data_IF_406901259342
#
_entry.id   IF_406901259342
#
_cell.length_a   1.000
_cell.length_b   1.000
_cell.length_c   1.000
_cell.angle_alpha   90.00
_cell.angle_beta   90.00
_cell.angle_gamma   90.00
#
_symmetry.space_group_name_H-M   'P 1'
#
loop_
_entity.id
_entity.type
_entity.pdbx_description
1 polymer ?
#
# COMPACT_ATOMS: atom_id res chain seq x y z
N UNK A 1 0.23 3.39 9.53
CA UNK A 1 -0.33 3.48 8.56
C UNK A 1 0.51 3.65 7.15
N UNK A 2 -0.25 2.22 6.27
CA UNK A 2 0.15 1.70 5.28
C UNK A 2 0.59 3.03 4.29
N UNK A 3 1.26 3.30 2.90
CA UNK A 3 1.39 3.58 1.91
C UNK A 3 1.29 2.40 0.45
N UNK A 4 0.52 3.30 -0.41
CA UNK A 4 0.42 2.06 -1.73
C UNK A 4 1.07 3.43 -2.85
N UNK A 5 1.46 2.91 -4.11
CA UNK A 5 1.24 3.24 -5.54
C UNK A 5 1.48 2.27 -6.33
N UNK A 6 0.67 2.38 -7.60
CA UNK A 6 0.26 2.03 -8.70
C UNK A 6 1.22 2.64 -9.82
N UNK A 7 1.80 2.16 -10.69
CA UNK A 7 0.91 2.40 -11.91
C UNK A 7 1.34 0.97 -13.35
N UNK A 8 0.83 1.90 -14.22
CA UNK A 8 0.19 1.11 -15.33
C UNK A 8 0.60 2.15 -16.90
N UNK A 9 1.69 1.89 -17.26
CA UNK A 9 1.93 2.17 -18.30
C UNK A 9 1.73 1.55 -20.34
N UNK A 10 2.04 2.41 -21.25
CA UNK A 10 2.13 1.78 -22.70
C UNK A 10 3.16 0.66 -22.72
N UNK A 11 4.38 1.58 -22.13
CA UNK A 11 6.05 1.64 -21.83
C UNK A 11 5.92 1.09 -20.93
N UNK A 12 7.79 0.40 -20.62
CA UNK A 12 7.90 0.16 -20.01
C UNK A 12 8.82 1.05 -18.84
N UNK A 13 8.44 1.33 -17.81
CA UNK A 13 9.83 2.40 -17.18
C UNK A 13 10.71 1.35 -15.64
N UNK A 14 11.71 2.11 -15.50
CA UNK A 14 12.71 1.91 -14.69
C UNK A 14 11.53 2.02 -13.30
N UNK A 15 12.03 1.01 -12.29
CA UNK A 15 11.43 1.13 -11.16
C UNK A 15 11.67 1.71 -10.26
N UNK A 16 12.98 2.59 -10.68
CA UNK A 16 13.75 3.95 -10.24
C UNK A 16 13.02 5.11 -10.01
N UNK A 17 12.40 5.25 -11.21
CA UNK A 17 11.57 6.35 -11.18
C UNK A 17 10.22 6.79 -10.82
N UNK A 18 9.76 5.94 -10.14
CA UNK A 18 9.04 5.77 -9.14
C UNK A 18 8.86 5.02 -7.55
N UNK A 19 10.25 4.76 -7.10
CA UNK A 19 10.31 3.81 -5.66
C UNK A 19 11.08 4.58 -5.19
N UNK A 20 12.40 5.35 -6.13
CA UNK A 20 13.61 6.05 -5.53
C UNK A 20 13.47 7.32 -6.27
N UNK A 21 13.68 7.94 -7.21
CA UNK A 21 13.76 8.80 -7.80
C UNK A 21 13.08 10.13 -7.57
N UNK A 22 11.59 10.05 -7.44
CA UNK A 22 11.19 11.19 -7.31
C UNK A 22 11.20 11.79 -5.91
N UNK A 23 10.96 13.39 -5.91
CA UNK A 23 10.98 13.94 -4.34
C UNK A 23 10.53 13.24 -3.38
N UNK A 24 9.58 13.13 -3.69
CA UNK A 24 8.40 12.61 -2.52
C UNK A 24 7.81 11.18 -3.18
N UNK A 25 9.10 10.10 -3.56
CA UNK A 25 8.87 8.88 -3.66
C UNK A 25 8.41 7.45 -2.79
N UNK A 26 7.84 6.69 -3.00
CA UNK A 26 7.27 5.58 -2.01
C UNK A 26 8.74 5.76 -1.12
N UNK A 27 9.81 5.52 -1.34
CA UNK A 27 11.01 5.39 -0.39
C UNK A 27 10.87 6.90 0.42
N UNK A 28 10.94 7.70 0.10
CA UNK A 28 10.77 8.84 1.02
C UNK A 28 9.48 9.24 1.63
N UNK A 29 8.19 8.54 1.50
CA UNK A 29 7.15 8.45 2.57
C UNK A 29 7.16 7.71 2.97
N UNK A 30 8.16 6.51 3.12
CA UNK A 30 8.44 5.44 4.35
C UNK A 30 9.12 5.88 5.53
N UNK A 31 9.78 7.53 5.48
CA UNK A 31 10.29 7.91 6.77
C UNK A 31 9.91 9.64 7.31
N UNK A 32 9.66 10.39 5.68
CA UNK A 32 8.84 11.27 5.70
C UNK A 32 8.39 11.49 4.88
N UNK A 33 6.76 10.83 5.63
CA UNK A 33 5.31 11.00 5.26
C UNK A 33 4.81 12.25 5.53
N UNK A 34 4.65 13.32 4.66
CA UNK A 34 4.28 14.76 4.79
C UNK A 34 2.75 14.98 5.50
N UNK A 35 1.24 14.03 4.88
CA UNK A 35 0.50 13.57 4.66
C UNK A 35 0.35 12.67 5.90
N UNK A 36 1.07 12.89 7.07
CA UNK A 36 0.53 11.75 8.26
C UNK A 36 0.59 12.31 9.31
N UNK A 37 -0.70 13.10 9.66
CA UNK A 37 -1.27 13.34 11.06
C UNK A 37 -1.41 13.23 12.28
N UNK A 38 -0.80 11.72 12.32
CA UNK A 38 -0.41 11.02 13.83
C UNK A 38 0.93 11.20 14.42
N UNK A 39 1.12 11.83 15.79
CA UNK A 39 2.23 12.57 15.79
C UNK A 39 2.68 11.56 16.88
N UNK A 40 1.95 10.11 17.28
CA UNK A 40 1.63 9.44 18.21
C UNK A 40 3.14 8.34 17.75
N UNK A 41 3.08 7.55 16.51
CA UNK A 41 3.83 7.10 15.91
C UNK A 41 4.97 7.13 14.76
N UNK A 42 5.60 8.71 15.25
CA UNK A 42 6.47 9.58 13.59
C UNK A 42 5.88 9.38 12.47
N UNK A 43 6.55 10.03 11.60
CA UNK A 43 6.39 10.21 10.26
C UNK A 43 6.98 8.78 9.17
N UNK A 44 7.52 7.84 9.94
CA UNK A 44 7.99 6.68 9.48
C UNK A 44 6.92 5.53 9.48
N UNK A 45 7.36 4.62 7.96
CA UNK A 45 6.62 3.51 7.97
C UNK A 45 7.49 2.53 7.80
N UNK A 46 8.57 1.91 9.20
CA UNK A 46 9.24 1.38 9.47
C UNK A 46 9.15 -0.27 8.97
N UNK A 47 7.99 -0.89 8.77
CA UNK A 47 7.77 -1.96 9.15
C UNK A 47 7.35 -3.15 8.24
N UNK A 48 8.54 -2.64 7.48
CA UNK A 48 8.51 -3.31 6.10
C UNK A 48 8.22 -2.71 4.85
N UNK A 49 8.40 -3.48 3.39
CA UNK A 49 7.71 -2.75 2.50
C UNK A 49 7.93 -4.08 1.28
N UNK A 50 7.32 -3.76 -0.05
CA UNK A 50 7.38 -4.48 -0.91
C UNK A 50 6.77 -3.98 -2.69
N UNK A 51 7.43 -4.23 -3.44
CA UNK A 51 7.72 -4.38 -4.86
C UNK A 51 7.10 -5.13 -5.48
N UNK A 52 5.99 -5.13 -6.50
CA UNK A 52 5.84 -5.95 -7.17
C UNK A 52 5.64 -5.24 -8.91
N UNK A 53 5.85 -6.18 -9.49
CA UNK A 53 6.25 -5.80 -10.97
C UNK A 53 5.61 -7.08 -12.19
N UNK A 54 4.59 -7.26 -13.07
CA UNK A 54 4.76 -8.05 -14.17
C UNK A 54 6.42 -7.82 -14.88
N UNK A 55 6.54 -8.89 -15.52
CA UNK A 55 7.81 -9.23 -16.24
C UNK A 55 7.17 -9.87 -17.85
N UNK A 56 8.19 -9.92 -18.92
CA UNK A 56 7.71 -10.16 -19.93
C UNK A 56 6.77 -11.66 -20.26
N UNK A 57 5.85 -11.75 -20.89
CA UNK A 57 5.60 -12.89 -21.00
C UNK A 57 5.73 -14.39 -20.70
N UNK A 58 7.14 -13.97 -21.39
CA UNK A 58 7.76 -15.49 -21.96
C UNK A 58 8.05 -16.07 -20.49
N UNK A 59 8.18 -15.26 -19.29
CA UNK A 59 8.80 -15.55 -17.99
C UNK A 59 7.66 -16.26 -17.29
N UNK A 60 6.23 -15.79 -17.53
CA UNK A 60 5.06 -16.68 -17.11
C UNK A 60 3.96 -15.32 -16.79
N UNK A 61 3.20 -15.56 -16.20
CA UNK A 61 2.17 -14.16 -15.82
C UNK A 61 2.05 -14.00 -14.43
N UNK A 62 2.45 -14.74 -13.96
CA UNK A 62 2.64 -14.47 -12.66
C UNK A 62 3.42 -12.96 -12.22
N UNK A 63 3.61 -11.90 -11.49
CA UNK A 63 4.32 -11.32 -10.86
C UNK A 63 5.76 -11.16 -10.11
N UNK A 64 6.41 -10.92 -10.71
CA UNK A 64 7.71 -11.14 -9.50
C UNK A 64 7.63 -9.76 -8.50
N UNK A 65 7.47 -10.32 -7.14
CA UNK A 65 7.70 -9.74 -5.78
C UNK A 65 8.53 -9.84 -5.31
N UNK A 66 8.99 -8.45 -5.25
CA UNK A 66 10.55 -8.04 -3.76
C UNK A 66 10.17 -7.65 -2.59
N UNK A 67 9.89 -8.37 -1.36
CA UNK A 67 9.61 -7.68 0.03
C UNK A 67 10.66 -7.97 1.32
N UNK A 68 10.44 -7.19 2.13
CA UNK A 68 11.20 -6.90 2.95
C UNK A 68 10.90 -6.75 4.41
N UNK A 69 11.08 -6.91 5.58
CA UNK A 69 10.48 -6.47 6.74
C UNK A 69 11.60 -5.38 7.19
N UNK A 70 12.62 -5.30 6.70
CA UNK A 70 13.55 -4.07 6.84
C UNK A 70 13.19 -3.04 6.55
N UNK A 71 13.27 -1.72 7.21
CA UNK A 71 12.62 -0.17 6.73
C UNK A 71 13.27 -0.04 5.21
N UNK A 72 12.88 0.19 4.54
CA UNK A 72 13.18 0.64 2.89
C UNK A 72 14.08 1.18 2.64
N UNK A 73 14.45 2.02 3.72
CA UNK A 73 16.24 3.35 3.54
C UNK A 73 17.05 2.41 3.76
N UNK A 74 17.04 1.02 4.52
CA UNK A 74 18.43 -0.01 4.60
C UNK A 74 18.41 -0.77 4.32
N UNK A 75 17.59 -0.66 2.61
CA UNK A 75 17.77 -1.91 1.83
C UNK A 75 18.73 -1.40 0.74
N UNK A 76 19.75 -1.59 0.68
CA UNK A 76 20.81 -1.91 -0.13
C UNK A 76 20.47 -2.45 -1.45
N UNK A 77 20.04 -3.08 -1.69
CA UNK A 77 19.85 -3.81 -2.63
C UNK A 77 18.54 -3.32 -3.59
N UNK A 78 17.21 -2.28 -3.20
CA UNK A 78 16.07 -2.00 -3.66
C UNK A 78 16.83 -0.94 -4.67
N UNK A 79 17.29 -0.23 -4.29
CA UNK A 79 17.82 0.75 -5.61
C UNK A 79 18.72 0.25 -6.54
N UNK A 80 19.29 -0.78 -6.48
CA UNK A 80 20.18 -1.54 -7.47
C UNK A 80 19.23 -2.49 -8.18
N UNK A 81 18.41 -3.41 -7.78
CA UNK A 81 16.90 -3.75 -8.95
C UNK A 81 16.47 -2.98 -9.00
N UNK A 82 15.61 -1.55 -8.65
CA UNK A 82 15.35 -0.08 -8.98
C UNK A 82 15.81 -0.07 -10.07
N UNK A 83 16.91 0.22 -10.24
CA UNK A 83 18.17 0.79 -11.51
C UNK A 83 17.67 -0.05 -12.49
N UNK A 84 17.78 -1.41 -12.70
CA UNK A 84 18.16 -1.99 -13.68
C UNK A 84 16.88 -3.51 -14.41
N UNK A 85 15.28 -2.97 -13.52
CA UNK A 85 14.29 -3.54 -13.67
C UNK A 85 13.31 -2.55 -14.34
N UNK A 86 13.01 -2.94 -15.41
CA UNK A 86 11.68 -1.98 -16.32
C UNK A 86 10.10 -3.11 -16.21
N UNK A 87 9.27 -2.16 -16.18
CA UNK A 87 7.49 -2.88 -16.42
C UNK A 87 6.84 -2.22 -16.80
N UNK A 88 5.43 -2.47 -17.23
CA UNK A 88 4.38 -1.89 -17.49
C UNK A 88 3.49 -1.59 -16.14
N UNK A 89 3.50 -2.59 -15.50
CA UNK A 89 2.68 -2.55 -14.57
C UNK A 89 3.67 -2.65 -13.22
N UNK A 90 3.17 -1.80 -12.30
CA UNK A 90 4.43 -1.80 -11.01
C UNK A 90 3.09 -1.48 -9.74
N UNK A 91 3.70 -2.11 -8.89
CA UNK A 91 3.11 -1.91 -7.69
C UNK A 91 4.20 -1.49 -6.55
N UNK A 92 4.16 -0.26 -5.86
CA UNK A 92 4.92 -0.63 -4.68
C UNK A 92 4.23 -0.14 -3.09
N UNK A 93 4.55 -0.62 -2.29
CA UNK A 93 3.91 -0.61 -0.95
C UNK A 93 5.08 -0.09 0.35
N UNK A 94 4.50 0.65 1.06
CA UNK A 94 5.44 0.57 2.63
C UNK A 94 4.08 0.32 3.45
N UNK A 95 4.68 -0.81 4.72
CA UNK A 95 3.97 -0.82 6.10
C UNK A 95 4.15 -0.60 6.82
N UNK A 96 3.26 0.18 7.69
CA UNK A 96 3.40 0.33 8.93
C UNK A 96 2.22 -0.69 9.68
N UNK A 97 2.51 -1.40 10.63
CA UNK A 97 2.07 -2.22 11.18
C UNK A 97 0.62 -1.69 12.23
N UNK A 98 -1.02 -2.75 11.94
CA UNK A 98 -1.86 -2.32 12.57
C UNK A 98 -1.95 -3.59 12.85
N UNK A 99 -1.57 -4.66 12.20
CA UNK A 99 -2.11 -6.11 12.10
C UNK A 99 -0.78 -7.21 12.08
N UNK A 100 -0.73 -8.49 12.31
CA UNK A 100 -0.34 -9.59 12.15
C UNK A 100 1.40 -9.06 12.87
N UNK A 101 2.71 -9.99 12.65
CA UNK A 101 3.47 -10.13 13.33
C UNK A 101 4.79 -9.38 12.46
N UNK A 102 5.74 -8.97 12.72
CA UNK A 102 6.91 -8.33 11.91
C UNK A 102 7.22 -9.64 10.67
N UNK A 103 7.01 -10.08 9.79
CA UNK A 103 6.89 -11.00 8.78
C UNK A 103 6.91 -10.30 7.42
N UNK A 104 7.93 -10.78 6.35
CA UNK A 104 7.90 -10.78 5.12
C UNK A 104 5.72 -10.89 4.38
N UNK A 105 5.50 -12.27 4.84
CA UNK A 105 4.23 -12.67 4.60
C UNK A 105 3.42 -11.78 4.75
N UNK A 106 3.94 -10.72 5.92
CA UNK A 106 2.58 -9.81 6.19
C UNK A 106 2.62 -8.28 5.59
N UNK A 107 4.13 -8.46 4.60
CA UNK A 107 4.45 -7.30 3.80
C UNK A 107 3.85 -7.50 2.45
N UNK A 108 3.02 -6.45 1.83
CA UNK A 108 2.53 -6.38 0.26
C UNK A 108 3.39 -6.21 -0.31
N UNK A 109 2.93 -6.39 -1.91
CA UNK A 109 1.72 -7.02 -2.24
C UNK A 109 1.84 -8.29 -1.80
N UNK A 110 0.95 -8.79 -1.91
CA UNK A 110 0.19 -10.34 -1.76
C UNK A 110 -0.20 -10.91 -3.23
N UNK A 111 0.15 -11.91 -3.69
CA UNK A 111 -0.20 -12.64 -5.30
C UNK A 111 -0.52 -13.93 -5.27
N UNK A 112 -1.39 -14.70 -6.34
CA UNK A 112 -1.74 -15.92 -6.40
C UNK A 112 -1.67 -15.81 -7.68
N UNK A 113 -0.48 -16.86 -8.42
CA UNK A 113 -1.29 -16.79 -9.79
C UNK A 113 -0.88 -15.60 -10.55
N UNK A 114 -1.79 -14.63 -11.64
CA UNK A 114 -1.38 -13.75 -12.12
C UNK A 114 -2.23 -12.47 -11.50
N UNK A 115 -2.80 -12.73 -10.46
CA UNK A 115 -3.45 -11.86 -9.60
C UNK A 115 -2.17 -10.96 -8.33
N UNK A 116 -2.20 -10.03 -8.60
CA UNK A 116 -1.19 -8.82 -7.22
C UNK A 116 -2.32 -8.25 -6.01
N UNK A 117 -1.97 -8.10 -4.96
CA UNK A 117 -3.20 -7.33 -4.12
C UNK A 117 -2.32 -6.49 -2.95
N UNK A 118 -3.23 -5.01 -3.08
CA UNK A 118 -2.45 -4.29 -1.69
C UNK A 118 -3.44 -3.83 -1.07
N UNK A 119 -3.50 -3.84 0.13
CA UNK A 119 -4.18 -2.87 0.97
C UNK A 119 -3.56 -1.44 1.85
N UNK A 120 -4.21 -0.50 1.92
CA UNK A 120 -3.94 0.74 2.93
C UNK A 120 -5.44 0.95 3.42
N UNK A 121 -5.28 0.65 4.76
CA UNK A 121 -6.50 0.35 5.46
C UNK A 121 -6.61 -0.45 6.64
N UNK A 122 -7.89 -0.86 7.26
CA UNK A 122 -8.18 -1.93 8.16
C UNK A 122 -9.70 -2.07 7.91
N UNK A 123 -9.87 -3.23 8.72
CA UNK A 123 -10.99 -4.29 8.32
C UNK A 123 -11.31 -3.99 10.14
N UNK A 124 -12.93 -3.76 10.13
CA UNK A 124 -13.30 -3.02 11.51
C UNK A 124 -13.97 -3.96 11.89
N UNK A 125 -13.71 -4.01 13.12
CA UNK A 125 -14.23 -5.37 14.47
C UNK A 125 -13.32 -6.71 14.15
N UNK A 126 -11.78 -6.57 13.30
CA UNK A 126 -11.37 -7.75 12.70
C UNK A 126 -11.02 -8.90 13.57
N UNK A 127 -10.84 -8.70 15.14
CA UNK A 127 -11.29 -9.96 16.02
C UNK A 127 -12.46 -10.39 16.00
N UNK A 128 -13.00 -9.98 16.01
CA UNK A 128 -15.08 -10.70 15.64
C UNK A 128 -15.20 -11.23 14.23
N UNK A 129 -14.90 -11.22 13.26
CA UNK A 129 -14.93 -11.07 11.78
C UNK A 129 -13.87 -12.24 11.17
N UNK A 130 -12.65 -12.26 12.13
CA UNK A 130 -11.94 -12.86 11.34
C UNK A 130 -12.20 -14.78 10.77
N UNK A 131 -12.65 -15.35 12.60
CA UNK A 131 -13.29 -16.79 12.29
C UNK A 131 -14.34 -17.02 11.31
N UNK A 132 -15.66 -15.88 11.26
CA UNK A 132 -16.51 -16.11 10.41
C UNK A 132 -16.19 -15.94 8.78
N UNK A 133 -15.21 -15.06 8.57
CA UNK A 133 -14.50 -15.01 7.11
C UNK A 133 -14.03 -15.95 6.96
N UNK A 134 -13.17 -16.77 7.58
CA UNK A 134 -12.64 -18.04 7.41
C UNK A 134 -13.66 -19.10 6.82
N UNK A 135 -14.89 -19.52 7.80
CA UNK A 135 -15.78 -19.97 7.76
C UNK A 135 -16.68 -20.00 6.50
N UNK A 136 -15.96 -18.80 5.40
CA UNK A 136 -16.83 -18.82 4.25
C UNK A 136 -16.02 -18.96 2.82
N UNK A 137 -14.38 -18.90 3.19
CA UNK A 137 -13.80 -19.21 2.21
C UNK A 137 -14.20 -20.79 2.01
N UNK A 138 -13.17 -21.15 0.65
CA UNK A 138 -13.19 -22.84 0.48
C UNK A 138 -12.01 -23.03 0.87
N UNK A 139 -11.52 -24.00 1.66
CA UNK A 139 -10.47 -24.77 2.46
C UNK A 139 -9.00 -24.31 1.41
N UNK A 140 -9.07 -24.08 -0.05
CA UNK A 140 -7.78 -23.89 -1.07
C UNK A 140 -7.49 -22.53 -0.41
N UNK A 141 -8.42 -21.80 -0.03
CA UNK A 141 -8.29 -20.25 -0.13
C UNK A 141 -7.99 -20.01 1.53
N UNK A 142 -8.73 -20.91 2.16
CA UNK A 142 -8.13 -20.55 4.01
C UNK A 142 -6.93 -20.82 4.33
N UNK A 143 -6.58 -22.31 3.75
CA UNK A 143 -5.04 -23.06 3.69
C UNK A 143 -3.72 -21.82 3.00
N UNK A 144 -4.42 -21.09 1.72
CA UNK A 144 -3.71 -20.43 1.17
C UNK A 144 -2.72 -19.58 1.96
N UNK A 145 -3.66 -18.53 2.92
CA UNK A 145 -3.01 -17.56 3.79
C UNK A 145 -2.11 -18.04 4.73
N UNK A 146 -0.92 -17.18 4.44
CA UNK A 146 0.37 -17.77 5.01
C UNK A 146 0.91 -17.02 6.50
N UNK A 147 0.26 -15.43 6.25
CA UNK A 147 0.47 -14.07 7.37
C UNK A 147 -0.93 -13.91 8.34
N UNK A 148 -1.17 -13.01 9.01
CA UNK A 148 -1.76 -12.98 10.05
C UNK A 148 -2.57 -12.08 9.97
N UNK A 149 -2.52 -10.92 8.65
CA UNK A 149 -3.01 -9.90 8.12
C UNK A 149 -4.79 -9.72 8.01
N UNK A 150 -5.58 -8.89 8.45
CA UNK A 150 -7.02 -8.85 7.14
C UNK A 150 -6.42 -8.49 6.34
N UNK A 151 -5.46 -7.79 5.28
CA UNK A 151 -5.40 -7.61 4.69
C UNK A 151 -5.42 -8.92 3.13
N UNK A 152 -3.93 -9.95 3.90
CA UNK A 152 -3.96 -10.87 3.19
C UNK A 152 -5.71 -11.87 3.27
N UNK A 153 -6.29 -11.84 4.12
CA UNK A 153 -7.76 -12.59 5.03
C UNK A 153 -8.45 -11.71 3.58
N UNK A 154 -8.64 -10.75 3.47
CA UNK A 154 -9.78 -9.41 2.49
C UNK A 154 -8.70 -10.47 0.70
N UNK A 155 -7.83 -10.68 0.94
CA UNK A 155 -7.25 -11.19 -0.35
C UNK A 155 -7.82 -12.53 -1.07
N UNK A 156 -7.98 -13.23 0.15
CA UNK A 156 -8.24 -14.91 -0.24
C UNK A 156 -9.73 -14.65 0.10
N UNK A 157 -10.19 -13.89 0.97
CA UNK A 157 -12.03 -13.73 0.51
C UNK A 157 -12.49 -13.21 -1.13
N UNK A 158 -11.19 -12.22 -1.65
CA UNK A 158 -11.43 -11.94 -2.92
C UNK A 158 -11.28 -12.83 -4.07
N UNK A 159 -10.43 -14.30 -3.66
CA UNK A 159 -10.14 -15.17 -4.68
C UNK A 159 -11.50 -16.09 -4.14
N UNK A 160 -11.66 -16.11 -3.55
CA UNK A 160 -12.98 -16.84 -3.43
C UNK A 160 -14.33 -16.42 -4.13
N UNK A 161 -14.22 -15.18 -4.02
CA UNK A 161 -15.40 -14.56 -4.53
C UNK A 161 -15.40 -14.35 -6.30
N UNK A 162 -14.15 -14.36 -6.91
CA UNK A 162 -13.70 -14.67 -7.65
C UNK A 162 -14.32 -15.91 -8.62
N UNK A 163 -13.68 -16.91 -7.32
CA UNK A 163 -14.35 -18.29 -8.48
C UNK A 163 -15.51 -18.85 -8.12
N UNK A 164 -16.15 -18.19 -7.50
CA UNK A 164 -18.11 -18.20 -7.06
C UNK A 164 -18.42 -17.83 -8.50
N UNK A 165 -17.61 -16.62 -9.24
CA UNK A 165 -18.72 -15.85 -10.38
C UNK A 165 -18.16 -16.69 -10.99
N UNK A 166 -17.17 -17.88 -11.33
CA UNK A 166 -17.19 -18.90 -12.17
C UNK A 166 -15.76 -18.83 -12.80
N UNK A 167 -14.90 -17.86 -12.19
CA UNK A 167 -13.39 -17.63 -12.99
C UNK A 167 -12.38 -18.38 -11.92
N UNK A 168 -11.85 -19.53 -12.53
CA UNK A 168 -10.72 -19.98 -11.46
C UNK A 168 -9.70 -18.78 -11.47
N UNK A 169 -9.76 -18.51 -10.01
CA UNK A 169 -8.07 -17.63 -10.01
C UNK A 169 -6.82 -18.44 -10.28
N UNK A 170 -6.34 -19.30 -10.11
CA UNK A 170 -5.52 -19.74 -10.71
C UNK A 170 -5.05 -19.99 -12.11
N UNK A 171 -6.70 -19.99 -12.53
CA UNK A 171 -5.72 -19.36 -14.49
C UNK A 171 -5.19 -18.13 -14.67
N UNK A 172 -4.48 -18.45 -16.03
CA UNK A 172 -3.94 -17.13 -16.42
C UNK A 172 -4.44 -17.16 -17.77
N UNK A 173 -5.80 -16.35 -18.22
CA UNK A 173 -6.46 -16.19 -19.25
C UNK A 173 -5.16 -15.23 -19.98
N UNK A 174 -5.36 -15.20 -21.12
CA UNK A 174 -4.39 -14.43 -21.63
C UNK A 174 -4.63 -12.47 -21.79
N UNK A 175 -5.39 -12.59 -22.09
CA UNK A 175 -6.15 -11.10 -22.00
C UNK A 175 -6.35 -10.29 -20.72
N UNK A 176 -6.16 -11.30 -19.49
CA UNK A 176 -7.03 -11.41 -18.19
C UNK A 176 -8.42 -11.65 -17.57
N UNK A 177 -8.69 -11.48 -16.78
CA UNK A 177 -10.35 -11.66 -16.34
C UNK A 177 -11.02 -11.07 -16.65
N UNK A 178 -10.86 -9.54 -16.98
CA UNK A 178 -11.16 -8.66 -17.61
C UNK A 178 -12.00 -7.33 -16.78
N UNK A 179 -11.78 -6.68 -16.47
CA UNK A 179 -12.09 -5.56 -15.80
C UNK A 179 -13.13 -5.59 -14.77
N UNK A 180 -14.61 -5.82 -15.71
CA UNK A 180 -16.04 -6.03 -14.86
C UNK A 180 -16.12 -7.16 -14.30
N UNK A 181 -15.59 -8.25 -14.66
CA UNK A 181 -15.31 -9.60 -13.49
C UNK A 181 -14.89 -8.95 -12.29
N UNK A 182 -13.61 -8.52 -12.25
CA UNK A 182 -12.21 -8.38 -11.32
C UNK A 182 -13.18 -7.07 -10.34
N UNK A 183 -14.15 -6.00 -11.04
CA UNK A 183 -15.06 -4.70 -10.34
C UNK A 183 -15.82 -6.06 -9.56
N UNK A 184 -16.94 -7.01 -10.27
CA UNK A 184 -17.49 -7.58 -9.45
C UNK A 184 -16.81 -8.15 -8.09
N UNK A 185 -16.49 -9.30 -8.74
CA UNK A 185 -15.20 -9.30 -7.07
C UNK A 185 -15.05 -8.65 -6.44
N UNK A 186 -14.58 -7.78 -6.82
CA UNK A 186 -14.22 -6.83 -5.27
C UNK A 186 -15.43 -6.28 -4.72
N UNK A 187 -16.26 -5.37 -5.18
CA UNK A 187 -17.39 -5.38 -4.83
C UNK A 187 -18.28 -6.07 -3.70
N UNK A 188 -18.81 -7.67 -4.29
CA UNK A 188 -18.94 -8.75 -3.52
C UNK A 188 -17.87 -8.93 -2.07
N UNK A 189 -16.63 -8.72 -2.82
CA UNK A 189 -15.78 -8.87 -1.23
C UNK A 189 -15.85 -7.78 -0.47
N UNK A 190 -16.29 -6.54 -0.58
CA UNK A 190 -16.50 -5.31 0.55
C UNK A 190 -17.83 -5.67 0.93
N UNK A 191 -18.45 -6.23 0.37
CA UNK A 191 -20.09 -6.19 0.68
C UNK A 191 -20.17 -7.58 1.77
N UNK A 192 -19.58 -8.65 1.39
CA UNK A 192 -19.39 -9.40 3.01
C UNK A 192 -18.09 -9.06 4.26
N UNK A 193 -17.42 -8.33 3.69
CA UNK A 193 -16.96 -7.50 4.90
C UNK A 193 -17.77 -6.43 5.65
N UNK A 194 -18.56 -5.90 5.00
CA UNK A 194 -19.07 -5.01 5.33
C UNK A 194 -20.84 -5.93 6.18
N UNK A 195 -21.03 -7.23 5.79
CA UNK A 195 -21.80 -8.13 6.50
C UNK A 195 -21.59 -8.88 7.56
N UNK A 196 -20.14 -9.04 7.30
CA UNK A 196 -19.70 -9.59 8.66
C UNK A 196 -19.68 -9.25 9.90
N UNK A 197 -19.38 -7.60 9.45
CA UNK A 197 -18.66 -6.16 10.53
C UNK A 197 -20.18 -5.93 11.23
N UNK A 198 -21.28 -5.95 10.12
CA UNK A 198 -22.26 -5.64 11.08
C UNK A 198 -23.15 -6.35 11.48
N UNK A 199 -22.79 -8.10 11.74
CA UNK A 199 -23.45 -9.21 12.11
C UNK A 199 -22.40 -9.18 13.80
N UNK A 200 -21.59 -8.64 14.25
CA UNK A 200 -20.91 -8.37 15.21
C UNK A 200 -22.17 -7.47 16.16
N UNK A 201 -22.49 -8.47 17.28
CA UNK A 201 -22.93 -7.96 18.66
C UNK A 201 -23.28 -6.79 19.03
N UNK A 202 -24.41 -5.70 19.17
CA UNK A 202 -24.17 -4.46 19.94
C UNK A 202 -23.54 -4.64 21.23
N UNK A 203 -23.98 -5.59 21.85
CA UNK A 203 -23.10 -5.45 23.29
C UNK A 203 -21.79 -5.71 23.13
N UNK A 204 -21.27 -6.57 22.39
CA UNK A 204 -19.61 -6.04 22.03
C UNK A 204 -19.19 -5.03 21.98
N UNK A 205 -19.91 -4.68 20.87
CA UNK A 205 -19.54 -3.25 19.88
C UNK A 205 -19.19 -2.19 21.74
N UNK A 206 -20.72 -1.53 22.18
CA UNK A 206 -20.66 -1.30 23.27
C UNK A 206 -19.71 -1.43 24.52
N UNK A 207 -19.84 -2.90 24.96
CA UNK A 207 -19.31 -3.51 25.81
C UNK A 207 -17.21 -3.23 25.85
N UNK A 208 -17.06 -3.08 24.39
CA UNK A 208 -15.32 -3.37 24.59
C UNK A 208 -14.80 -2.10 23.90
N UNK A 209 -15.80 -1.22 23.31
CA UNK A 209 -15.62 0.15 22.84
C UNK A 209 -14.86 -0.49 21.07
N UNK A 210 -15.58 -1.43 20.61
CA UNK A 210 -14.88 -1.63 19.35
C UNK A 210 -15.53 -0.94 17.78
N UNK A 211 -14.42 -0.43 17.65
CA UNK A 211 -14.76 0.06 16.00
C UNK A 211 -15.15 -1.04 14.69
N UNK A 212 -16.04 -0.59 14.67
CA UNK A 212 -16.22 -1.85 13.22
C UNK A 212 -16.36 -0.88 12.22
N UNK A 213 -15.97 0.34 12.08
CA UNK A 213 -15.45 1.48 10.56
C UNK A 213 -14.24 0.39 9.64
N UNK A 214 -14.37 0.39 8.89
CA UNK A 214 -13.76 -0.02 7.85
C UNK A 214 -12.54 0.63 7.08
N UNK A 215 -11.55 0.71 6.87
CA UNK A 215 -10.72 1.92 5.66
C UNK A 215 -10.25 0.88 4.39
N UNK A 216 -10.93 0.69 3.44
CA UNK A 216 -10.70 -0.74 2.47
C UNK A 216 -10.18 0.14 1.24
N UNK A 217 -8.84 0.98 1.15
CA UNK A 217 -8.43 1.32 0.04
C UNK A 217 -7.69 0.05 -0.70
N UNK A 218 -7.93 -1.06 -1.37
CA UNK A 218 -7.43 -2.31 -2.14
C UNK A 218 -6.73 -1.62 -3.29
N UNK A 219 -5.86 -2.18 -3.76
CA UNK A 219 -5.47 -2.48 -5.53
C UNK A 219 -5.08 -3.66 -6.16
N UNK A 220 -5.55 -4.15 -7.10
CA UNK A 220 -5.72 -5.35 -7.44
C UNK A 220 -5.12 -5.23 -8.93
N UNK A 221 -4.42 -6.40 -9.53
CA UNK A 221 -4.19 -6.15 -10.91
C UNK A 221 -3.71 -7.86 -11.47
N UNK A 222 -4.72 -7.86 -12.77
CA UNK A 222 -4.10 -9.55 -13.23
C UNK A 222 -2.96 -9.67 -14.17
N UNK A 223 -2.70 -8.08 -14.62
CA UNK A 223 -1.28 -7.70 -15.24
C UNK A 223 -1.94 -7.44 -16.72
N UNK A 224 -3.40 -6.75 -16.78
CA UNK A 224 -3.65 -6.30 -18.06
C UNK A 224 -4.91 -5.21 -17.04
N UNK A 225 -5.38 -5.68 -16.18
CA UNK A 225 -6.43 -4.27 -15.70
C UNK A 225 -5.85 -4.22 -14.07
N UNK A 226 -6.48 -2.52 -13.65
CA UNK A 226 -5.92 -2.23 -12.33
C UNK A 226 -7.18 -2.04 -11.87
N UNK A 227 -7.55 -3.01 -10.32
CA UNK A 227 -9.23 -2.54 -10.33
C UNK A 227 -8.14 -1.57 -8.52
N UNK A 228 -8.68 -0.39 -8.57
CA UNK A 228 -8.19 0.48 -6.67
C UNK A 228 -9.60 0.55 -6.25
N UNK A 229 -9.98 0.34 -5.02
CA UNK A 229 -11.16 1.62 -4.21
C UNK A 229 -10.99 2.42 -3.12
N UNK A 230 -11.44 3.35 -3.37
CA UNK A 230 -11.58 4.31 -2.54
C UNK A 230 -12.62 4.24 -1.17
N UNK A 231 -12.47 3.36 0.06
CA UNK A 231 -13.80 3.25 0.80
C UNK A 231 -13.60 3.34 2.18
N UNK A 232 -14.39 3.87 2.37
CA UNK A 232 -15.01 3.71 3.95
C UNK A 232 -16.66 3.03 4.68
N UNK A 233 -16.37 2.27 5.01
CA UNK A 233 -18.00 1.77 5.65
C UNK A 233 -18.68 2.66 6.65
N UNK A 234 -18.37 3.79 6.54
CA UNK A 234 -19.44 5.02 7.55
C UNK A 234 -20.13 5.78 6.58
N UNK A 235 -21.22 6.52 6.72
CA UNK A 235 -21.57 7.50 6.68
C UNK A 235 -21.07 8.73 6.96
N UNK A 236 -20.60 9.20 8.09
CA UNK A 236 -20.25 10.38 8.54
C UNK A 236 -18.15 10.36 8.26
N UNK A 237 -17.98 9.53 8.11
CA UNK A 237 -16.38 10.02 8.16
C UNK A 237 -16.16 9.75 6.44
N UNK A 238 -14.57 10.17 6.38
CA UNK A 238 -14.18 10.45 5.10
C UNK A 238 -13.16 9.42 4.48
N UNK A 239 -13.25 8.65 3.72
CA UNK A 239 -12.12 7.63 3.65
C UNK A 239 -10.44 8.35 2.99
N UNK A 240 -9.58 7.56 3.41
CA UNK A 240 -8.28 7.40 3.52
C UNK A 240 -8.12 7.84 1.71
N UNK A 241 -6.83 8.63 1.82
CA UNK A 241 -6.40 9.58 0.80
C UNK A 241 -6.15 8.66 -0.53
N UNK A 242 -6.50 8.82 -1.64
CA UNK A 242 -5.96 7.64 -2.89
C UNK A 242 -6.45 9.00 -3.96
N UNK A 243 -5.40 9.10 -4.82
CA UNK A 243 -5.01 10.06 -6.03
C UNK A 243 -4.53 9.03 -7.15
N UNK A 244 -5.22 10.01 -8.08
CA UNK A 244 -4.55 9.52 -9.65
C UNK A 244 -4.09 10.50 -10.59
N UNK A 245 -2.85 9.96 -11.38
CA UNK A 245 -2.49 11.37 -12.20
C UNK A 245 -2.88 10.06 -13.57
N UNK A 246 -3.13 10.41 -14.79
CA UNK A 246 -2.80 9.85 -16.28
C UNK A 246 -2.41 10.60 -17.00
N UNK A 247 -1.52 10.69 -18.02
CA UNK A 247 -0.68 11.60 -18.86
C UNK A 247 0.19 10.85 -19.41
N UNK A 248 0.75 11.44 -20.88
CA UNK A 248 1.48 10.43 -21.35
C UNK A 248 2.74 10.41 -21.48
N UNK A 249 3.78 11.30 -20.30
CA UNK A 249 5.07 10.76 -19.90
C UNK A 249 5.43 10.93 -18.63
N UNK A 250 6.12 10.46 -18.02
CA UNK A 250 6.65 10.52 -16.82
C UNK A 250 7.94 10.76 -16.71
N UNK A 251 8.48 12.13 -16.37
CA UNK A 251 9.84 12.74 -16.99
C UNK A 251 10.43 13.37 -15.91
N UNK A 252 11.40 13.24 -15.18
CA UNK A 252 12.60 13.97 -14.29
C UNK A 252 12.47 15.89 -14.77
N UNK A 253 12.14 17.11 -13.95
CA UNK A 253 12.60 18.15 -14.50
C UNK A 253 14.06 18.45 -14.10
N UNK A 254 14.73 19.44 -15.06
CA UNK A 254 15.72 20.18 -13.68
C UNK A 254 15.09 21.11 -12.51
N UNK A 255 15.49 20.29 -11.50
CA UNK A 255 15.38 21.20 -10.31
C UNK A 255 16.47 21.86 -9.34
N UNK A 256 17.00 23.09 -9.12
CA UNK A 256 17.74 23.80 -8.94
C UNK A 256 18.65 22.91 -7.47
N UNK A 257 18.33 21.49 -7.23
CA UNK A 257 19.15 21.08 -6.42
C UNK A 257 19.41 19.81 -6.68
N UNK A 258 19.78 18.85 -6.22
CA UNK A 258 20.07 17.15 -6.10
C UNK A 258 18.94 16.85 -6.75
N UNK A 259 17.86 17.09 -6.02
CA UNK A 259 16.30 16.41 -6.05
C UNK A 259 15.95 16.50 -7.33
N UNK A 260 15.58 15.17 -8.23
CA UNK A 260 14.69 15.22 -9.39
C UNK A 260 13.28 15.53 -8.85
N UNK A 261 12.86 16.54 -9.79
CA UNK A 261 11.49 16.88 -9.66
C UNK A 261 11.09 15.67 -10.59
N UNK A 262 10.22 14.95 -10.25
CA UNK A 262 9.58 14.22 -11.26
C UNK A 262 7.91 15.13 -11.06
N UNK A 263 7.53 14.58 -13.27
CA UNK A 263 6.25 15.27 -13.12
C UNK A 263 5.18 14.67 -14.30
N UNK A 264 4.10 14.51 -14.25
CA UNK A 264 3.35 14.40 -15.19
C UNK A 264 3.03 15.35 -16.12
N UNK A 265 3.37 14.43 -17.53
CA UNK A 265 3.13 15.32 -18.94
C UNK A 265 2.22 15.23 -19.89
N UNK A 266 1.18 16.19 -20.16
CA UNK A 266 -0.10 15.48 -20.92
C UNK A 266 -0.20 16.62 -22.00
N UNK A 267 0.78 15.96 -23.40
CA UNK A 267 0.87 17.04 -24.13
C UNK A 267 0.00 16.02 -25.37
N UNK A 268 -0.45 15.49 -25.46
CA UNK A 268 -1.12 14.59 -26.46
C UNK A 268 -2.34 14.35 -25.99
N UNK A 269 -3.68 14.05 -26.54
CA UNK A 269 -5.21 13.70 -25.97
C UNK A 269 -5.21 12.13 -25.46
N UNK A 270 -3.97 11.83 -25.77
CA UNK A 270 -3.97 10.02 -25.18
C UNK A 270 -3.41 10.33 -23.73
N UNK A 271 -3.90 9.13 -23.18
CA UNK A 271 -2.89 9.05 -21.66
C UNK A 271 -2.31 7.66 -21.87
N UNK A 272 -1.06 7.72 -22.12
CA UNK A 272 0.64 6.81 -22.03
C UNK A 272 0.58 6.25 -20.53
N UNK A 273 0.07 6.48 -19.40
CA UNK A 273 0.26 6.46 -18.39
C UNK A 273 -0.77 6.61 -17.38
N UNK A 274 -0.97 5.48 -16.44
CA UNK A 274 -1.85 6.10 -15.25
C UNK A 274 -1.11 5.90 -13.90
N UNK A 275 -0.84 6.88 -12.81
CA UNK A 275 0.04 6.33 -11.94
C UNK A 275 -1.64 6.32 -10.54
N UNK A 276 -1.54 5.51 -9.18
CA UNK A 276 -2.43 5.54 -8.35
C UNK A 276 -1.85 5.29 -7.05
N UNK A 277 -1.88 6.40 -6.06
CA UNK A 277 -1.00 6.73 -5.45
C UNK A 277 -1.82 6.99 -3.99
N UNK A 278 -1.48 6.99 -2.86
CA UNK A 278 -1.86 7.15 -1.29
C UNK A 278 -1.19 8.57 -1.56
N UNK A 279 -0.59 8.99 -1.66
CA UNK A 279 0.18 10.10 -1.39
C UNK A 279 0.33 10.51 -2.77
N UNK A 280 0.31 11.75 -3.66
CA UNK A 280 1.16 12.28 -4.55
C UNK A 280 2.96 12.32 -4.64
N UNK A 281 2.94 11.61 -5.45
CA UNK A 281 4.47 11.72 -5.62
C UNK A 281 4.98 13.18 -6.14
N UNK A 282 4.56 14.01 -6.41
CA UNK A 282 5.14 15.43 -6.52
C UNK A 282 4.23 16.33 -6.28
N UNK A 283 4.96 17.12 -5.92
CA UNK A 283 4.42 18.81 -4.97
C UNK A 283 3.11 19.63 -6.02
N UNK A 284 3.29 18.86 -7.41
CA UNK A 284 2.33 19.32 -8.39
C UNK A 284 0.97 18.98 -8.08
N UNK A 285 0.55 19.54 -7.34
CA UNK A 285 -0.95 19.40 -6.64
C UNK A 285 -2.37 18.88 -8.23
N UNK A 286 -2.33 19.79 -8.33
CA UNK A 286 -3.22 20.30 -10.03
C UNK A 286 -2.98 18.84 -11.08
N UNK A 287 -1.95 18.43 -11.08
CA UNK A 287 -1.75 17.11 -12.08
C UNK A 287 -1.93 15.88 -10.96
N UNK A 288 -2.79 15.93 -9.78
CA UNK A 288 -3.64 14.86 -9.79
C UNK A 288 -4.92 15.09 -9.08
N UNK A 289 -5.10 13.87 -9.35
CA UNK A 289 -7.16 14.08 -9.29
C UNK A 289 -7.31 13.21 -7.92
N UNK A 290 -8.30 13.70 -7.07
CA UNK A 290 -8.57 13.22 -6.51
C UNK A 290 -9.90 12.04 -7.07
N UNK A 291 -9.75 10.97 -5.82
CA UNK A 291 -10.47 9.62 -5.86
C UNK A 291 -11.39 9.98 -5.15
N UNK A 292 -13.02 10.05 -5.40
CA UNK A 292 -13.96 10.04 -4.73
C UNK A 292 -14.26 9.09 -3.61
N UNK A 293 -14.87 9.34 -2.40
CA UNK A 293 -14.94 8.57 -1.41
C UNK A 293 -15.87 7.58 -1.91
N UNK A 294 -16.07 6.09 -1.76
CA UNK A 294 -16.72 5.04 -1.82
C UNK A 294 -16.79 4.85 -3.40
N UNK A 295 -15.70 4.94 -3.99
CA UNK A 295 -15.54 4.80 -5.48
C UNK A 295 -14.73 3.81 -5.80
N UNK A 296 -14.94 2.98 -7.01
CA UNK A 296 -13.78 2.14 -7.58
C UNK A 296 -13.16 2.87 -8.62
N UNK A 297 -11.99 2.56 -9.19
CA UNK A 297 -11.15 3.33 -10.07
C UNK A 297 -10.81 1.59 -11.01
N UNK A 298 -11.28 2.02 -12.05
CA UNK A 298 -10.81 0.67 -12.83
C UNK A 298 -9.91 1.26 -14.17
N UNK A 299 -8.47 0.72 -14.28
CA UNK A 299 -8.08 1.17 -14.98
C UNK A 299 -7.52 -0.18 -16.03
N UNK A 300 -8.48 -0.38 -17.62
CA UNK A 300 -8.17 -1.11 -18.57
C UNK A 300 -7.34 -0.53 -19.63
N UNK A 301 -6.03 -1.17 -20.76
CA UNK A 301 -5.80 -0.17 -21.40
C UNK A 301 -4.78 1.22 -21.19
N UNK A 302 -5.59 2.16 -21.68
CA UNK A 302 -5.42 3.38 -21.20
C UNK A 302 -6.21 4.10 -20.67
N UNK A 303 -7.48 3.60 -20.80
CA UNK A 303 -8.83 4.41 -19.70
C UNK A 303 -8.58 4.10 -18.47
N UNK A 304 -9.27 5.15 -17.55
CA UNK A 304 -9.31 5.36 -16.52
C UNK A 304 -11.11 5.69 -16.27
N UNK A 305 -11.59 4.93 -15.83
CA UNK A 305 -13.11 4.80 -15.22
C UNK A 305 -13.26 4.60 -13.79
N UNK A 306 -14.09 5.64 -13.06
CA UNK A 306 -14.24 5.71 -11.80
C UNK A 306 -16.13 5.57 -11.53
N UNK A 307 -16.37 4.76 -10.97
CA UNK A 307 -17.41 4.50 -10.36
C UNK A 307 -18.22 4.78 -9.22
N UNK A 308 -19.07 5.00 -8.51
CA UNK A 308 -19.43 5.01 -7.18
C UNK A 308 -20.05 3.67 -6.97
N UNK A 309 -19.39 3.23 -6.06
CA UNK A 309 -19.61 2.20 -5.05
C UNK A 309 -21.33 2.35 -4.24
N UNK A 310 -22.19 1.62 -4.84
CA UNK A 310 -23.37 2.23 -4.42
C UNK A 310 -24.25 0.65 -2.85
N UNK A 311 -23.87 1.43 -1.99
CA UNK A 311 -24.29 0.72 -0.50
C UNK A 311 -24.24 1.63 0.53
N UNK A 312 -25.28 1.23 1.68
CA UNK A 312 -25.54 1.66 3.10
C UNK A 312 -24.75 2.65 3.48
N UNK A 313 -23.54 2.85 3.08
CA UNK A 313 -22.56 3.88 3.30
C UNK A 313 -21.88 5.23 2.15
N UNK A 314 -22.91 5.04 0.94
CA UNK A 314 -23.07 5.72 -0.33
C UNK A 314 -24.03 7.01 0.19
N UNK A 315 -23.87 8.45 -0.42
CA UNK A 315 -24.61 9.14 0.03
C UNK A 315 -24.79 10.09 -1.04
N UNK A 316 -25.58 10.43 -1.51
CA UNK A 316 -26.49 11.16 -2.78
C UNK A 316 -26.44 12.69 -3.07
N UNK A 317 -26.47 13.41 -1.53
CA UNK A 317 -26.33 14.70 -1.16
C UNK A 317 -24.90 15.22 -1.68
N UNK A 318 -24.99 16.45 -2.67
CA UNK A 318 -23.67 16.95 -3.12
C UNK A 318 -22.93 17.74 -1.69
N UNK A 319 -24.22 18.17 -0.76
CA UNK A 319 -23.28 19.28 0.24
C UNK A 319 -23.11 18.32 1.37
N UNK A 320 -23.48 16.68 1.23
CA UNK A 320 -23.11 16.53 2.75
C UNK A 320 -21.82 15.95 2.65
N UNK A 321 -20.74 16.66 4.04
CA UNK A 321 -19.72 16.55 4.72
C UNK A 321 -19.58 14.86 5.17
N UNK A 322 -18.53 14.78 5.07
CA UNK A 322 -17.62 14.23 6.19
C UNK A 322 -16.49 14.04 6.80
N UNK A 323 -16.07 13.68 7.99
CA UNK A 323 -15.32 13.63 8.99
C UNK A 323 -13.86 13.15 9.10
N UNK A 324 -12.63 13.83 8.80
CA UNK A 324 -11.86 13.13 8.43
C UNK A 324 -11.15 12.98 9.81
N UNK A 325 -11.67 12.41 10.60
CA UNK A 325 -11.27 12.49 11.93
C UNK A 325 -11.26 11.02 12.42
N UNK A 326 -11.90 10.00 11.55
CA UNK A 326 -11.49 8.15 11.76
C UNK A 326 -10.22 8.27 11.05
N UNK A 327 -10.37 8.54 9.55
CA UNK A 327 -8.71 8.57 8.72
C UNK A 327 -7.62 8.82 9.43
N UNK A 328 -7.20 10.12 10.27
CA UNK A 328 -6.59 10.49 11.57
C UNK A 328 -6.49 9.57 12.27
N UNK A 329 -7.28 9.43 12.82
CA UNK A 329 -6.83 7.98 14.20
C UNK A 329 -6.39 7.38 14.01
N UNK A 330 -6.53 7.02 12.75
CA UNK A 330 -5.54 5.57 12.28
C UNK A 330 -4.28 5.72 11.52
N UNK A 331 -3.55 7.22 11.67
CA UNK A 331 -3.01 7.70 10.96
C UNK A 331 -2.67 7.96 9.12
N UNK A 332 -3.77 8.10 9.02
CA UNK A 332 -3.88 8.55 7.52
C UNK A 332 -4.63 9.99 7.51
N UNK A 333 -4.99 9.78 6.31
CA UNK A 333 -4.74 11.46 5.65
C UNK A 333 -6.15 11.13 4.68
N UNK A 334 -7.30 12.26 4.46
CA UNK A 334 -8.13 12.12 3.52
C UNK A 334 -7.43 13.43 2.63
N UNK A 335 -8.06 13.14 1.09
CA UNK A 335 -8.59 14.21 0.46
C UNK A 335 -8.57 15.79 0.47
N UNK A 336 -9.67 15.91 1.80
CA UNK A 336 -10.17 17.14 1.83
C UNK A 336 -9.25 17.53 3.13
N UNK A 337 -8.73 18.88 2.71
CA UNK A 337 -8.48 19.89 3.50
C UNK A 337 -8.97 19.82 5.26
N UNK A 338 -8.36 19.02 5.85
CA UNK A 338 -9.06 19.42 7.22
C UNK A 338 -9.14 21.30 7.52
N UNK A 339 -10.47 21.50 7.71
CA UNK A 339 -10.76 23.15 8.28
C UNK A 339 -9.85 22.79 9.50
N UNK A 340 -9.26 24.27 9.10
CA UNK A 340 -8.18 24.70 10.31
C UNK A 340 -9.35 25.12 11.36
N UNK A 341 -9.31 24.12 12.57
CA UNK A 341 -9.54 24.22 13.94
C UNK A 341 -9.28 25.91 14.03
N UNK A 342 -10.23 27.07 13.68
CA UNK A 342 -9.95 28.21 14.06
C UNK A 342 -9.87 28.65 15.47
N UNK A 343 -8.63 28.55 15.96
CA UNK A 343 -7.99 28.77 16.92
C UNK A 343 -8.66 29.99 17.46
N UNK A 344 -9.60 30.03 18.92
CA UNK A 344 -10.27 31.56 19.45
C UNK A 344 -8.82 32.39 19.33
N UNK A 345 -9.37 33.27 18.77
CA UNK A 345 -8.06 34.17 20.14
C UNK A 345 -8.25 34.55 21.63
N UNK A 346 -7.28 33.70 22.18
CA UNK A 346 -7.34 34.52 23.58
C UNK A 346 -7.31 35.78 23.62
N UNK A 347 -8.37 36.79 23.72
CA UNK A 347 -8.58 38.21 24.02
C UNK A 347 -7.34 38.64 25.10
N UNK A 348 -6.01 39.06 24.33
CA UNK A 348 -4.87 39.37 25.50
C UNK A 348 -5.84 41.35 25.51
N UNK A 349 -5.72 41.68 27.26
CA UNK A 349 -6.11 42.68 27.41
C UNK A 349 -5.69 43.86 27.02
N UNK A 350 -6.40 45.06 26.11
CA UNK A 350 -5.96 46.16 25.31
C UNK A 350 -5.94 47.36 26.61
N UNK A 351 -4.95 47.69 26.87
CA UNK A 351 -4.66 48.91 27.55
C UNK A 351 -5.37 50.45 26.45
N UNK A 352 -6.40 51.25 27.37
CA UNK A 352 -6.73 52.45 26.18
C UNK A 352 -6.89 53.01 27.75
N UNK A 353 -6.60 54.56 27.13
CA UNK A 353 -6.23 55.60 28.60
C UNK A 353 -7.33 56.55 27.61
N UNK A 354 -8.05 57.22 28.75
CA UNK A 354 -9.11 58.45 28.86
C UNK A 354 -9.74 59.00 27.81
N UNK A 355 -11.21 59.07 27.70
CA UNK A 355 -11.65 60.89 28.18
C UNK A 355 -13.23 60.67 28.79
N UNK A 356 -12.90 61.39 29.95
CA UNK A 356 -13.94 62.40 30.69
C UNK A 356 -15.27 62.09 30.68
N UNK A 357 -16.29 62.46 31.54
CA UNK A 357 -17.44 63.20 32.15
C UNK A 357 -18.45 63.32 31.81
N UNK A 358 -19.46 62.19 32.64
CA UNK A 358 -20.25 63.40 33.33
C UNK A 358 -21.19 61.92 34.07
N UNK A 359 -21.62 62.40 35.53
CA UNK A 359 -22.84 61.94 36.65
C UNK A 359 -24.06 62.61 36.96
N UNK A 360 -24.97 62.37 37.07
CA UNK A 360 -25.23 61.40 38.47
C UNK A 360 -26.58 60.84 38.93
N UNK A 361 -26.84 59.58 39.23
CA UNK A 361 -27.79 59.26 40.43
C UNK A 361 -28.29 57.82 40.40
N UNK A 362 -27.78 57.00 41.54
CA UNK A 362 -27.83 57.38 43.08
C UNK A 362 -29.35 55.79 42.99
N UNK A 363 -29.02 55.14 43.55
CA UNK A 363 -28.88 54.67 45.44
C UNK A 363 -29.03 53.30 45.58
N UNK A 364 -28.21 53.05 46.84
CA UNK A 364 -28.20 52.46 47.86
C UNK A 364 -29.57 51.96 49.12
N UNK A 365 -29.61 51.14 49.31
CA UNK A 365 -28.42 50.18 50.55
C UNK A 365 -29.18 49.33 51.30
N UNK A 366 -27.81 48.70 52.04
CA UNK A 366 -28.02 47.73 53.37
C UNK A 366 -28.29 46.27 53.09
N UNK A 367 -27.06 45.64 53.97
CA UNK A 367 -26.45 45.39 55.18
C UNK A 367 -25.85 44.59 55.45
N UNK A 368 -24.44 44.60 56.13
CA UNK A 368 -23.42 43.86 57.18
C UNK A 368 -23.83 41.90 57.33
N UNK A 369 -22.62 41.36 57.80
CA UNK A 369 -21.58 41.49 57.90
C UNK A 369 -21.08 40.65 59.22
N UNK A 370 -19.20 40.67 59.16
CA UNK A 370 -18.60 40.39 60.09
C UNK A 370 -18.66 38.53 60.66
N UNK A 371 -17.01 37.87 60.77
CA UNK A 371 -16.67 37.77 61.33
C UNK A 371 -16.32 36.04 61.76
N UNK A 372 -14.78 35.39 61.57
CA UNK A 372 -14.47 34.99 62.98
C UNK A 372 -13.51 33.04 62.60
N UNK A 373 -12.77 32.97 62.74
CA UNK A 373 -11.68 31.81 62.96
C UNK A 373 -12.05 31.46 64.75
N UNK A 374 -11.35 30.61 65.29
CA UNK A 374 -10.07 29.82 64.96
C UNK A 374 -10.67 28.22 65.58
N UNK A 375 -8.76 27.65 65.51
CA UNK A 375 -8.18 26.33 65.91
C UNK A 375 -8.55 25.24 67.06
N UNK A 376 -8.41 24.13 66.75
CA UNK A 376 -8.15 23.33 67.39
C UNK A 376 -7.71 22.02 66.95
N UNK A 377 -6.24 21.08 66.86
CA UNK A 377 -6.19 19.84 66.99
C UNK A 377 -5.63 19.75 68.48
N UNK A 378 -5.01 18.90 69.22
CA UNK A 378 -4.58 17.25 68.41
C UNK A 378 -4.77 15.88 69.26
N UNK A 379 -4.47 14.97 68.32
CA UNK A 379 -3.22 13.77 69.74
C UNK A 379 -3.03 12.66 68.51
N UNK A 380 -1.89 12.44 68.67
CA UNK A 380 -0.74 11.52 68.25
C UNK A 380 -0.16 10.63 68.84
N UNK A 381 -0.40 9.00 67.90
CA UNK A 381 0.83 8.11 67.88
C UNK A 381 1.59 7.76 66.75
N UNK A 382 2.96 6.86 67.18
CA UNK A 382 3.82 6.76 66.37
C UNK A 382 3.91 5.03 66.20
N UNK A 383 4.71 4.35 65.44
CA UNK A 383 6.08 4.13 65.32
C UNK A 383 5.84 2.88 64.70
N UNK A 384 6.90 2.73 63.03
CA UNK A 384 8.21 2.38 63.08
C UNK A 384 8.30 0.79 63.20
N UNK A 385 9.13 0.19 62.37
CA UNK A 385 9.88 0.49 61.15
C UNK A 385 10.51 -0.95 60.29
N UNK A 386 11.84 -0.61 59.29
CA UNK A 386 12.57 -1.81 58.70
C UNK A 386 12.00 -1.90 57.15
N UNK A 387 12.96 -1.38 56.24
CA UNK A 387 14.60 -1.46 55.46
C UNK A 387 14.55 -2.83 54.96
N UNK A 388 15.08 -2.83 53.68
CA UNK A 388 16.32 -2.89 53.55
C UNK A 388 16.72 -2.34 51.76
N UNK A 389 18.03 -1.87 51.50
CA UNK A 389 18.84 -1.16 50.11
C UNK A 389 19.27 -1.97 49.16
N UNK A 390 18.99 -1.70 48.19
CA UNK A 390 20.12 -1.96 47.03
C UNK A 390 20.28 -0.42 46.39
N UNK A 391 21.87 -0.93 45.58
CA UNK A 391 22.64 1.14 45.47
C UNK A 391 22.46 0.64 44.17
N UNK A 392 23.12 1.87 43.42
CA UNK A 392 23.11 2.97 42.45
C UNK A 392 25.08 3.11 42.01
N UNK A 393 25.12 2.72 41.08
CA UNK A 393 26.83 3.41 40.57
C UNK A 393 26.80 3.68 39.08
N UNK A 394 26.69 5.35 39.07
CA UNK A 394 27.49 5.95 38.04
C UNK A 394 27.85 5.27 36.79
N UNK A 395 27.76 6.82 35.90
CA UNK A 395 27.71 6.90 34.59
C UNK A 395 28.14 7.95 33.78
N UNK A 396 29.52 8.33 34.22
CA UNK A 396 30.57 9.31 33.50
C UNK A 396 30.06 10.58 32.41
N UNK A 397 29.84 11.80 33.17
CA UNK A 397 29.78 12.81 31.99
C UNK A 397 30.97 13.10 31.37
N UNK A 398 31.29 13.52 30.29
CA UNK A 398 32.23 13.66 29.31
C UNK A 398 32.19 14.89 28.20
N UNK A 399 32.24 16.35 27.63
CA UNK A 399 32.11 17.30 27.28
C UNK A 399 32.93 17.28 25.85
N UNK A 400 31.97 17.66 24.75
CA UNK A 400 33.30 17.35 23.23
C UNK A 400 33.17 18.82 22.78
N UNK A 401 34.21 18.54 22.40
CA UNK A 401 34.97 19.78 21.93
C UNK A 401 34.47 19.69 20.45
N UNK A 402 34.85 21.72 20.16
CA UNK A 402 34.36 21.55 18.53
C UNK A 402 35.54 21.32 17.60
N UNK A 403 35.67 21.05 16.15
CA UNK A 403 36.46 20.98 15.49
C UNK A 403 37.18 22.70 15.21
N UNK A 404 38.13 22.69 14.56
CA UNK A 404 39.26 23.71 14.04
C UNK A 404 38.92 23.86 11.94
N UNK A 405 38.62 25.06 12.00
CA UNK A 405 38.62 25.47 10.43
C UNK A 405 39.88 25.67 9.39
N UNK A 406 39.79 24.75 8.73
CA UNK A 406 41.21 24.65 7.34
C UNK A 406 42.70 25.38 7.22
N UNK A 407 42.87 25.45 6.14
CA UNK A 407 43.30 25.83 5.05
C UNK A 407 43.48 24.94 3.44
N UNK A 408 43.45 25.68 2.60
CA UNK A 408 43.75 24.96 0.97
C UNK A 408 45.53 25.06 0.94
N UNK A 409 45.82 24.05 -0.12
CA UNK A 409 46.85 24.55 -1.07
C UNK A 409 47.38 23.76 -2.15
N UNK A 410 47.20 23.58 -3.19
CA UNK A 410 48.37 23.22 -4.36
C UNK A 410 49.11 21.19 -4.34
N UNK A 411 47.95 21.01 -5.60
CA UNK A 411 49.30 20.29 -6.85
C UNK A 411 50.65 19.46 -6.22
N UNK A 412 50.50 18.28 -6.63
CA UNK A 412 51.24 17.85 -8.01
C UNK A 412 51.30 15.97 -8.47
N UNK A 413 51.11 16.02 -9.86
CA UNK A 413 51.43 14.96 -10.50
C UNK A 413 51.39 12.71 -9.88
N UNK A 414 50.80 11.88 -11.03
CA UNK A 414 50.99 10.63 -10.86
C UNK A 414 52.55 9.98 -11.12
N UNK A 415 53.08 9.37 -10.89
CA UNK A 415 53.29 8.08 -11.77
C UNK A 415 52.82 6.63 -10.89
N UNK A 416 52.63 5.50 -11.80
CA UNK A 416 52.75 4.64 -12.78
C UNK A 416 53.74 3.39 -11.98
N UNK A 417 52.57 1.75 -12.58
CA UNK A 417 52.95 0.75 -12.46
C UNK A 417 54.28 0.26 -11.67
N UNK A 418 54.02 -1.10 -11.21
CA UNK A 418 55.42 -2.30 -10.36
C UNK A 418 54.29 -3.81 -11.32
N UNK A 419 54.84 -4.31 -12.09
CA UNK A 419 55.10 -5.70 -12.73
C UNK A 419 55.60 -6.31 -11.47
N UNK A 420 55.49 -7.84 -11.28
CA UNK A 420 56.50 -8.99 -11.55
C UNK A 420 55.99 -10.37 -11.36
N UNK A 421 56.62 -10.82 -12.42
CA UNK A 421 55.79 -12.72 -13.39
C UNK A 421 57.27 -13.35 -13.19
N UNK A 422 56.73 -14.59 -13.28
CA UNK A 422 57.97 -15.46 -13.64
C UNK A 422 58.01 -16.28 -12.33
N UNK A 423 58.59 -17.69 -12.37
CA UNK A 423 58.66 -18.92 -13.50
C UNK A 423 58.81 -20.31 -12.90
N UNK A 424 58.02 -21.15 -12.95
CA UNK A 424 58.33 -22.81 -13.27
C UNK A 424 59.25 -23.49 -12.06
N UNK A 425 58.66 -24.40 -12.22
CA UNK A 425 59.35 -26.30 -12.84
C UNK A 425 58.35 -26.82 -12.46
N UNK A 426 58.10 -27.99 -13.95
CA UNK A 426 57.18 -29.33 -14.18
C UNK A 426 58.46 -30.60 -13.81
N UNK A 427 57.72 -31.40 -13.83
CA UNK A 427 58.29 -32.81 -14.21
C UNK A 427 57.22 -34.21 -14.83
N UNK A 428 57.72 -34.89 -15.49
CA UNK A 428 56.94 -35.40 -16.76
C UNK A 428 56.78 -36.98 -15.79
N UNK A 429 56.41 -37.94 -16.48
CA UNK A 429 55.54 -38.64 -17.66
C UNK A 429 55.37 -40.26 -17.91
N UNK A 430 54.73 -40.78 -18.67
CA UNK A 430 54.77 -42.23 -18.81
C UNK A 430 53.63 -43.16 -18.47
N UNK A 431 52.80 -44.36 -19.50
CA UNK A 431 53.52 -44.76 -21.00
C UNK A 431 52.06 -45.72 -21.26
N UNK A 432 51.67 -46.04 -22.00
CA UNK A 432 50.79 -46.83 -22.54
C UNK A 432 50.04 -48.02 -21.86
N UNK A 433 48.66 -48.30 -23.00
CA UNK A 433 48.67 -48.69 -24.07
C UNK A 433 47.70 -49.32 -24.23
N UNK A 434 46.54 -49.13 -25.75
CA UNK A 434 45.37 -50.13 -26.47
C UNK A 434 45.62 -51.05 -26.89
N UNK A 435 44.70 -51.70 -27.00
CA UNK A 435 44.35 -52.08 -28.43
C UNK A 435 42.56 -52.44 -28.72
N UNK A 436 42.13 -52.53 -29.82
CA UNK A 436 40.82 -52.66 -30.17
C UNK A 436 39.81 -53.79 -30.86
N UNK A 437 39.00 -53.94 -31.16
CA UNK A 437 38.11 -54.38 -32.45
C UNK A 437 36.81 -54.86 -32.68
N UNK A 438 36.27 -54.30 -33.44
CA UNK A 438 34.89 -54.32 -34.21
C UNK A 438 33.91 -55.63 -33.21
N UNK A 439 32.54 -55.65 -34.32
CA UNK A 439 32.10 -55.21 -34.79
C UNK A 439 29.95 -55.44 -34.44
N UNK A 440 28.79 -54.67 -35.09
CA UNK A 440 27.47 -54.96 -35.33
C UNK A 440 27.08 -56.15 -34.50
N UNK A 441 25.74 -55.99 -34.15
CA UNK A 441 24.30 -56.32 -34.91
C UNK A 441 23.52 -56.17 -34.16
N UNK A 442 21.56 -56.18 -34.76
CA UNK A 442 20.70 -56.18 -34.35
C UNK A 442 19.48 -55.84 -33.25
N UNK A 443 18.92 -55.15 -33.53
CA UNK A 443 17.28 -54.95 -33.35
C UNK A 443 16.84 -54.36 -32.75
N UNK A 444 15.91 -53.44 -32.92
CA UNK A 444 14.38 -52.52 -32.17
C UNK A 444 13.39 -53.99 -32.05
N UNK A 445 12.57 -53.39 -31.16
CA UNK A 445 11.14 -53.92 -31.04
C UNK A 445 10.63 -52.44 -31.26
N UNK A 446 9.55 -52.66 -31.93
CA UNK A 446 8.33 -51.46 -32.35
C UNK A 446 7.10 -52.58 -31.67
N UNK A 447 5.72 -51.55 -31.55
CA UNK A 447 4.84 -51.57 -30.96
C UNK A 447 3.82 -52.26 -31.71
N UNK A 448 2.42 -53.20 -30.43
CA UNK A 448 1.36 -52.86 -31.66
C UNK A 448 0.31 -51.68 -31.40
N UNK A 449 -0.35 -51.80 -32.74
CA UNK A 449 -1.49 -50.71 -32.50
C UNK A 449 -2.36 -51.28 -33.04
N UNK A 450 -3.86 -51.15 -32.91
CA UNK A 450 -5.02 -52.31 -32.98
C UNK A 450 -5.56 -50.61 -34.30
N UNK A 451 -6.11 -51.76 -35.31
CA UNK A 451 -6.67 -51.48 -36.40
C UNK A 451 -8.20 -51.10 -36.00
N UNK A 452 -8.55 -49.74 -37.38
CA UNK A 452 -9.91 -49.74 -37.54
C UNK A 452 -10.38 -50.58 -38.81
N UNK A 453 -11.32 -50.92 -38.99
CA UNK A 453 -12.36 -51.17 -39.91
C UNK A 453 -13.32 -50.62 -40.83
N UNK A 454 -13.34 -50.58 -42.33
CA UNK A 454 -13.78 -49.59 -43.53
C UNK A 454 -15.58 -49.50 -43.06
N UNK A 455 -15.97 -48.96 -43.62
CA UNK A 455 -15.91 -47.56 -44.76
C UNK A 455 -17.17 -47.27 -45.75
N UNK A 456 -17.26 -46.63 -46.98
CA UNK A 456 -18.36 -46.07 -47.52
C UNK A 456 -18.39 -44.51 -46.95
N UNK A 457 -18.15 -43.46 -47.87
CA UNK A 457 -18.58 -43.19 -49.43
C UNK A 457 -19.41 -42.02 -49.09
N UNK A 458 -19.34 -41.28 -50.61
CA UNK A 458 -20.36 -40.50 -50.88
C UNK A 458 -20.47 -38.92 -49.95
N UNK A 459 -20.37 -37.86 -50.32
CA UNK A 459 -19.90 -36.66 -51.70
C UNK A 459 -20.52 -35.75 -51.59
N UNK A 460 -19.81 -35.07 -51.86
CA UNK A 460 -20.00 -33.39 -52.33
C UNK A 460 -21.06 -32.51 -51.70
N UNK A 461 -20.17 -31.21 -51.49
CA UNK A 461 -21.00 -29.62 -52.38
C UNK A 461 -22.26 -29.00 -51.12
N UNK A 462 -22.00 -27.98 -50.55
CA UNK A 462 -21.95 -26.29 -51.06
C UNK A 462 -23.23 -25.84 -51.05
N UNK A 463 -22.94 -24.87 -50.53
CA UNK A 463 -23.84 -23.73 -50.34
C UNK A 463 -25.34 -23.77 -50.43
N UNK A 464 -26.22 -22.19 -50.05
CA UNK A 464 -27.41 -21.71 -49.87
C UNK A 464 -28.55 -23.13 -48.73
N UNK A 465 -29.52 -21.95 -48.63
CA UNK A 465 -29.61 -20.46 -48.35
C UNK A 465 -30.72 -20.34 -46.66
N UNK A 466 -31.13 -18.91 -46.93
CA UNK A 466 -32.15 -18.05 -45.95
C UNK A 466 -33.36 -18.62 -46.28
N UNK A 467 -34.43 -18.15 -45.32
CA UNK A 467 -35.64 -18.15 -45.17
C UNK A 467 -36.41 -19.13 -44.22
N UNK A 468 -36.98 -18.80 -43.34
CA UNK A 468 -38.25 -19.17 -42.66
C UNK A 468 -38.54 -17.97 -41.58
N UNK A 469 -39.24 -17.50 -41.99
CA UNK A 469 -39.97 -16.62 -40.95
C UNK A 469 -41.61 -16.89 -40.86
N UNK A 470 -41.84 -17.04 -39.79
CA UNK A 470 -43.85 -17.30 -39.53
C UNK A 470 -43.82 -17.75 -38.22
N UNK A 471 -44.75 -16.79 -37.49
CA UNK A 471 -45.86 -16.04 -37.46
C UNK A 471 -46.68 -16.42 -36.87
N UNK A 472 -47.50 -15.74 -35.70
CA UNK A 472 -48.38 -15.64 -34.54
C UNK A 472 -48.17 -16.81 -33.76
N UNK A 473 -48.07 -16.32 -32.00
CA UNK A 473 -49.61 -15.81 -31.38
C UNK A 473 -48.59 -15.46 -30.21
#
# INVERSE_FOLDING_TARGET
MCRFLVYRGTDEILLSKLITDPTHSILRQSYDSRLRLDTRRGPTNPDGYGVGWYTDPKLGAEPCVFKSTTPVWNCSNLPRIASKTASRLIFGHVRATTEGSLSEDNCHPFCHGSLMWMHNGGLGGWKYIKRRLGERLHDKWYLNVQGGTDSEWAFALFLDRLERLGFDPSSTPEKGFGPTVLRKAMLQTIEVINELTSNIPESIVQGENVDTRSLLNFALSDGHSVICTRYVSSKTDEAASLYFSSGTQWEARPSAGKDRDYQMDRRDKGAGIVLVASEPLTFEREKWVNVPTNSILTIHGQTVMVHPINDGFSERDPYHRRSSAFAQTKGLTTNEKAAARAASPLATPGCDLDNQRLFPTSLIPTSAGRNRTPDTRPLRSQTQLSIMHATSALANNRPLSPPPDRPETAATKSPSQGNIKKKRRSLNAGEHAHPAEYAEDSQRPESPVMAPSRGSELGTSEKAARVLGIGAI
#
